data_IF_154533770146
#
_entry.id   IF_154533770146
#
_cell.length_a   1.000
_cell.length_b   1.000
_cell.length_c   1.000
_cell.angle_alpha   90.00
_cell.angle_beta   90.00
_cell.angle_gamma   90.00
#
_symmetry.space_group_name_H-M   'P 1'
#
loop_
_entity.id
_entity.type
_entity.pdbx_description
1 polymer ?
2 water ?
#
# COMPACT_ATOMS: atom_id res chain seq x y z
N UNK A 1 15.08 -6.95 -11.79
CA UNK A 1 15.11 -8.44 -11.82
C UNK A 1 14.91 -8.94 -10.40
N UNK A 2 15.75 -8.40 -9.51
CA UNK A 2 15.59 -8.60 -8.08
C UNK A 2 14.18 -8.19 -7.68
N UNK A 3 13.66 -7.15 -8.36
CA UNK A 3 12.40 -6.52 -7.98
C UNK A 3 11.23 -7.46 -8.26
N UNK A 4 11.22 -8.07 -9.44
CA UNK A 4 10.13 -8.95 -9.82
C UNK A 4 10.19 -10.23 -9.01
N UNK A 5 11.42 -10.71 -8.75
CA UNK A 5 11.63 -11.88 -7.91
C UNK A 5 11.14 -11.61 -6.49
N UNK A 6 11.49 -10.43 -5.97
CA UNK A 6 11.09 -10.07 -4.62
C UNK A 6 9.57 -10.04 -4.53
N UNK A 7 8.94 -9.44 -5.54
CA UNK A 7 7.50 -9.31 -5.61
C UNK A 7 6.82 -10.68 -5.68
N UNK A 8 7.45 -11.61 -6.40
CA UNK A 8 6.88 -12.93 -6.61
C UNK A 8 6.86 -13.68 -5.29
N UNK A 9 8.00 -13.63 -4.58
CA UNK A 9 8.20 -14.37 -3.34
C UNK A 9 7.22 -13.85 -2.29
N UNK A 10 7.15 -12.53 -2.14
CA UNK A 10 6.38 -11.98 -1.05
C UNK A 10 4.89 -12.23 -1.30
N UNK A 11 4.50 -12.24 -2.57
CA UNK A 11 3.12 -12.50 -2.95
C UNK A 11 2.79 -13.96 -2.65
N UNK A 12 3.64 -14.86 -3.14
CA UNK A 12 3.60 -16.26 -2.76
C UNK A 12 3.38 -16.27 -1.26
N UNK A 13 4.23 -15.55 -0.53
CA UNK A 13 4.32 -15.72 0.90
C UNK A 13 3.07 -15.19 1.59
N UNK A 14 2.57 -14.04 1.13
CA UNK A 14 1.50 -13.36 1.85
C UNK A 14 0.19 -14.11 1.64
N UNK A 15 0.04 -14.59 0.41
CA UNK A 15 -1.08 -15.43 0.04
C UNK A 15 -1.02 -16.71 0.87
N UNK A 16 0.14 -17.38 0.82
CA UNK A 16 0.46 -18.50 1.70
C UNK A 16 -0.07 -18.35 3.13
N UNK A 17 0.12 -17.18 3.75
CA UNK A 17 -0.35 -16.97 5.11
C UNK A 17 -1.71 -16.29 5.10
N UNK A 18 -2.47 -16.49 4.02
CA UNK A 18 -3.86 -16.08 3.93
C UNK A 18 -4.04 -14.67 4.50
N UNK A 19 -3.20 -13.71 4.09
CA UNK A 19 -3.33 -12.35 4.60
C UNK A 19 -4.22 -11.52 3.68
N UNK A 20 -4.73 -10.42 4.22
CA UNK A 20 -5.50 -9.49 3.42
C UNK A 20 -4.57 -8.35 3.06
N UNK A 21 -3.90 -8.51 1.91
CA UNK A 21 -2.92 -7.54 1.47
C UNK A 21 -3.29 -6.98 0.09
N UNK A 22 -2.43 -6.07 -0.41
CA UNK A 22 -2.69 -5.31 -1.61
C UNK A 22 -1.46 -4.52 -2.05
N UNK A 23 -1.10 -4.63 -3.33
CA UNK A 23 -0.01 -3.85 -3.89
C UNK A 23 -0.43 -2.39 -3.92
N UNK A 24 0.46 -1.50 -3.50
CA UNK A 24 0.17 -0.08 -3.55
C UNK A 24 1.35 0.68 -4.12
N UNK A 25 2.32 -0.02 -4.72
CA UNK A 25 3.54 0.63 -5.16
C UNK A 25 3.66 0.77 -6.68
N UNK A 26 4.86 0.46 -7.19
CA UNK A 26 5.23 0.73 -8.56
C UNK A 26 4.37 -0.07 -9.54
N UNK A 27 4.16 -1.35 -9.21
CA UNK A 27 3.43 -2.21 -10.12
C UNK A 27 1.97 -1.78 -10.13
N UNK A 28 1.44 -1.59 -8.93
CA UNK A 28 0.07 -1.12 -8.73
C UNK A 28 -0.25 0.08 -9.61
N UNK A 29 0.51 1.16 -9.40
CA UNK A 29 0.37 2.38 -10.18
C UNK A 29 0.48 2.06 -11.67
N UNK A 30 1.53 1.31 -12.04
CA UNK A 30 1.72 0.98 -13.43
C UNK A 30 0.47 0.31 -13.97
N UNK A 31 -0.12 -0.63 -13.19
CA UNK A 31 -1.34 -1.32 -13.58
C UNK A 31 -2.50 -0.36 -13.78
N UNK A 32 -2.74 0.51 -12.79
CA UNK A 32 -3.83 1.47 -12.90
C UNK A 32 -3.59 2.62 -13.88
N UNK A 33 -2.35 2.89 -14.34
CA UNK A 33 -2.16 4.00 -15.27
C UNK A 33 -1.02 3.71 -16.25
N UNK A 34 0.14 4.32 -16.02
CA UNK A 34 1.24 4.26 -16.97
C UNK A 34 2.46 3.71 -16.25
N UNK A 35 3.58 3.41 -16.96
CA UNK A 35 4.74 2.81 -16.32
C UNK A 35 5.40 3.80 -15.37
N UNK A 36 5.34 3.46 -14.07
CA UNK A 36 5.97 4.23 -13.01
C UNK A 36 6.57 3.25 -12.01
N UNK A 37 7.60 2.54 -12.43
CA UNK A 37 8.19 1.55 -11.56
C UNK A 37 9.18 2.21 -10.62
N UNK A 38 9.49 1.48 -9.56
CA UNK A 38 10.49 1.87 -8.60
C UNK A 38 11.28 0.59 -8.31
N UNK A 39 12.27 0.64 -7.39
CA UNK A 39 13.03 -0.53 -6.98
C UNK A 39 12.51 -0.99 -5.61
N UNK A 40 11.32 -0.51 -5.24
CA UNK A 40 10.68 -0.85 -3.99
C UNK A 40 9.33 -1.49 -4.24
N UNK A 41 9.00 -2.42 -3.36
CA UNK A 41 7.68 -3.03 -3.32
C UNK A 41 6.88 -2.46 -2.14
N UNK A 42 5.81 -1.71 -2.43
CA UNK A 42 4.99 -1.13 -1.38
C UNK A 42 3.68 -1.91 -1.30
N UNK A 43 3.45 -2.54 -0.15
CA UNK A 43 2.28 -3.35 0.10
C UNK A 43 1.59 -2.91 1.39
N UNK A 44 0.26 -2.92 1.36
CA UNK A 44 -0.59 -2.73 2.51
C UNK A 44 -1.03 -4.08 3.04
N UNK A 45 -1.18 -4.20 4.36
CA UNK A 45 -1.71 -5.42 4.95
C UNK A 45 -2.67 -5.08 6.07
N UNK A 46 -3.89 -5.59 5.91
CA UNK A 46 -4.94 -5.42 6.90
C UNK A 46 -4.76 -6.50 7.95
N UNK A 47 -4.59 -6.05 9.20
CA UNK A 47 -4.39 -6.91 10.35
C UNK A 47 -5.06 -6.27 11.56
N UNK A 48 -5.50 -7.12 12.49
CA UNK A 48 -6.37 -6.71 13.59
C UNK A 48 -5.74 -5.61 14.45
N UNK A 49 -4.49 -5.82 14.88
CA UNK A 49 -3.87 -5.07 15.95
C UNK A 49 -2.36 -5.21 15.83
N UNK A 50 -1.61 -4.70 16.82
CA UNK A 50 -0.15 -4.77 16.75
C UNK A 50 0.35 -6.20 16.95
N UNK A 51 -0.39 -7.03 17.69
CA UNK A 51 0.05 -8.40 17.91
C UNK A 51 0.05 -9.13 16.57
N UNK A 52 -1.03 -8.95 15.81
CA UNK A 52 -1.22 -9.55 14.50
C UNK A 52 -0.06 -9.19 13.57
N UNK A 53 0.21 -7.88 13.48
CA UNK A 53 1.32 -7.33 12.73
C UNK A 53 2.65 -7.95 13.16
N UNK A 54 2.98 -7.79 14.45
CA UNK A 54 4.20 -8.34 15.01
C UNK A 54 4.32 -9.79 14.55
N UNK A 55 3.27 -10.59 14.82
CA UNK A 55 3.28 -12.01 14.52
C UNK A 55 3.56 -12.26 13.03
N UNK A 56 2.81 -11.59 12.15
CA UNK A 56 3.06 -11.74 10.73
C UNK A 56 4.53 -11.51 10.38
N UNK A 57 5.09 -10.39 10.85
CA UNK A 57 6.45 -10.06 10.47
C UNK A 57 7.41 -11.12 11.02
N UNK A 58 7.17 -11.63 12.24
CA UNK A 58 8.01 -12.71 12.74
C UNK A 58 8.00 -13.91 11.81
N UNK A 59 6.81 -14.25 11.33
CA UNK A 59 6.64 -15.42 10.50
C UNK A 59 7.42 -15.19 9.21
N UNK A 60 7.44 -13.96 8.72
CA UNK A 60 8.13 -13.66 7.48
C UNK A 60 9.64 -13.63 7.68
N UNK A 61 10.09 -13.32 8.88
CA UNK A 61 11.52 -13.17 9.07
C UNK A 61 12.20 -14.53 9.22
N UNK A 62 11.42 -15.59 9.53
CA UNK A 62 11.90 -16.97 9.45
C UNK A 62 12.20 -17.38 8.01
N UNK A 63 11.47 -16.80 7.06
CA UNK A 63 11.84 -16.92 5.66
C UNK A 63 13.05 -16.01 5.42
N UNK A 64 13.24 -15.61 4.16
CA UNK A 64 14.55 -15.21 3.66
C UNK A 64 14.65 -13.68 3.55
N UNK A 65 13.94 -12.99 4.46
CA UNK A 65 14.01 -11.54 4.59
C UNK A 65 14.66 -11.17 5.91
N UNK A 66 15.24 -9.96 5.94
CA UNK A 66 15.74 -9.34 7.16
C UNK A 66 14.97 -8.06 7.49
N UNK A 67 14.88 -7.72 8.78
CA UNK A 67 14.18 -6.51 9.22
C UNK A 67 15.09 -5.28 9.14
N UNK A 68 14.77 -4.33 8.26
CA UNK A 68 15.61 -3.16 8.06
C UNK A 68 15.04 -1.97 8.80
N UNK A 69 13.75 -2.00 9.15
CA UNK A 69 13.15 -0.88 9.88
C UNK A 69 11.76 -1.22 10.41
N UNK A 70 11.52 -0.69 11.60
CA UNK A 70 10.23 -0.63 12.26
C UNK A 70 9.82 0.82 12.18
N UNK A 71 8.64 1.13 11.64
CA UNK A 71 8.14 2.50 11.71
C UNK A 71 6.99 2.59 12.72
N UNK A 72 7.13 3.52 13.67
CA UNK A 72 6.29 3.56 14.86
C UNK A 72 5.58 4.90 14.97
N UNK A 73 4.53 4.94 15.80
CA UNK A 73 3.77 6.17 16.00
C UNK A 73 3.05 6.18 17.35
N UNK A 74 2.68 7.40 17.75
CA UNK A 74 2.25 7.73 19.10
C UNK A 74 0.80 7.27 19.36
N UNK A 75 0.11 6.81 18.31
CA UNK A 75 -1.30 6.46 18.36
C UNK A 75 -1.52 5.01 18.79
N UNK A 76 -2.77 4.56 18.68
CA UNK A 76 -3.28 3.32 19.26
C UNK A 76 -2.64 2.09 18.61
N UNK A 77 -2.37 2.19 17.30
CA UNK A 77 -1.55 1.22 16.59
C UNK A 77 -0.13 1.78 16.56
N UNK A 78 0.77 1.17 17.34
CA UNK A 78 2.14 1.64 17.45
C UNK A 78 2.84 1.41 16.12
N UNK A 79 2.64 0.20 15.59
CA UNK A 79 3.41 -0.31 14.47
C UNK A 79 2.72 0.06 13.15
N UNK A 80 3.26 1.11 12.52
CA UNK A 80 2.69 1.66 11.30
C UNK A 80 3.11 0.83 10.09
N UNK A 81 4.42 0.60 9.96
CA UNK A 81 5.00 -0.12 8.84
C UNK A 81 6.22 -0.90 9.30
N UNK A 82 6.66 -1.83 8.45
CA UNK A 82 8.02 -2.32 8.56
C UNK A 82 8.61 -2.37 7.16
N UNK A 83 9.93 -2.40 7.13
CA UNK A 83 10.69 -2.46 5.91
C UNK A 83 11.56 -3.70 6.01
N UNK A 84 11.53 -4.55 4.99
CA UNK A 84 12.28 -5.80 5.00
C UNK A 84 13.26 -5.83 3.82
N UNK A 85 14.27 -6.70 3.93
CA UNK A 85 15.21 -6.96 2.85
C UNK A 85 15.08 -8.39 2.33
N UNK A 86 15.48 -8.59 1.07
CA UNK A 86 15.39 -9.87 0.39
C UNK A 86 16.50 -10.82 0.86
N UNK A 94 17.03 -4.90 -2.51
CA UNK A 94 15.57 -4.67 -2.77
C UNK A 94 14.77 -4.73 -1.47
N UNK A 95 13.90 -3.74 -1.34
CA UNK A 95 13.24 -3.42 -0.09
C UNK A 95 11.74 -3.62 -0.26
N UNK A 96 11.10 -4.20 0.76
CA UNK A 96 9.64 -4.33 0.85
C UNK A 96 9.12 -3.50 2.03
N UNK A 97 8.31 -2.47 1.74
CA UNK A 97 7.58 -1.73 2.76
C UNK A 97 6.22 -2.40 2.97
N UNK A 98 5.95 -2.87 4.20
CA UNK A 98 4.61 -3.32 4.59
C UNK A 98 3.95 -2.28 5.50
N UNK A 99 2.73 -1.88 5.12
CA UNK A 99 1.99 -0.82 5.79
C UNK A 99 0.78 -1.43 6.48
N UNK A 100 0.77 -1.30 7.81
CA UNK A 100 -0.25 -1.86 8.67
C UNK A 100 -1.24 -0.77 9.07
N UNK A 101 -0.68 0.39 9.40
CA UNK A 101 -1.46 1.51 9.85
C UNK A 101 -0.70 2.81 9.59
N UNK A 102 -0.28 2.99 8.35
CA UNK A 102 0.35 4.23 7.93
C UNK A 102 -0.70 5.22 7.44
N UNK A 103 -1.72 4.76 6.70
CA UNK A 103 -2.69 5.68 6.12
C UNK A 103 -4.03 5.61 6.87
N UNK A 104 -4.30 4.48 7.55
CA UNK A 104 -5.51 4.33 8.36
C UNK A 104 -6.67 3.61 7.66
N UNK A 105 -6.56 3.39 6.34
CA UNK A 105 -7.60 2.72 5.57
C UNK A 105 -7.06 1.43 4.94
N UNK A 106 -6.02 0.89 5.56
CA UNK A 106 -5.42 -0.33 5.08
C UNK A 106 -6.52 -1.32 4.75
N UNK A 107 -7.57 -1.53 5.59
CA UNK A 107 -8.54 -2.60 5.34
C UNK A 107 -9.57 -2.25 4.27
N UNK A 108 -9.90 -0.97 4.15
CA UNK A 108 -10.69 -0.55 3.01
C UNK A 108 -9.95 -0.97 1.75
N UNK A 109 -8.72 -0.46 1.60
CA UNK A 109 -7.83 -0.70 0.47
C UNK A 109 -7.76 -2.18 0.06
N UNK A 110 -7.54 -3.05 1.04
CA UNK A 110 -7.38 -4.48 0.84
C UNK A 110 -8.69 -5.16 0.45
N UNK A 111 -9.82 -4.74 1.01
CA UNK A 111 -11.11 -5.29 0.58
C UNK A 111 -11.29 -4.88 -0.86
N UNK A 112 -10.98 -3.60 -1.09
CA UNK A 112 -11.23 -2.91 -2.34
C UNK A 112 -10.31 -3.37 -3.48
N UNK A 113 -9.09 -3.80 -3.17
CA UNK A 113 -8.19 -4.23 -4.23
C UNK A 113 -8.88 -5.25 -5.11
N UNK A 114 -8.41 -5.30 -6.37
CA UNK A 114 -8.75 -6.30 -7.36
C UNK A 114 -7.52 -7.12 -7.78
N UNK A 115 -7.76 -8.41 -8.03
CA UNK A 115 -6.71 -9.29 -8.52
C UNK A 115 -6.46 -8.96 -9.98
N UNK A 116 -5.18 -8.90 -10.34
CA UNK A 116 -4.73 -8.56 -11.67
C UNK A 116 -3.48 -9.38 -11.94
N UNK A 117 -3.28 -9.78 -13.19
CA UNK A 117 -2.07 -10.49 -13.51
C UNK A 117 -1.03 -9.44 -13.88
N UNK A 118 0.00 -9.39 -13.06
CA UNK A 118 0.95 -8.30 -13.03
C UNK A 118 2.14 -8.73 -13.88
N UNK A 119 2.62 -9.95 -13.59
CA UNK A 119 3.66 -10.60 -14.34
C UNK A 119 3.13 -11.93 -14.81
N UNK A 120 3.87 -12.61 -15.72
CA UNK A 120 3.47 -13.91 -16.23
C UNK A 120 3.15 -14.85 -15.08
N UNK A 121 1.87 -15.23 -15.01
CA UNK A 121 1.39 -16.21 -14.05
C UNK A 121 1.59 -15.69 -12.63
N UNK A 122 1.53 -14.37 -12.44
CA UNK A 122 1.44 -13.81 -11.10
C UNK A 122 0.21 -12.92 -11.03
N UNK A 123 -0.83 -13.43 -10.38
CA UNK A 123 -1.99 -12.62 -10.11
C UNK A 123 -1.76 -12.12 -8.71
N UNK A 124 -2.17 -10.87 -8.48
CA UNK A 124 -1.98 -10.17 -7.21
C UNK A 124 -3.08 -9.14 -7.03
N UNK A 125 -3.52 -8.90 -5.78
CA UNK A 125 -4.51 -7.87 -5.50
C UNK A 125 -3.84 -6.49 -5.62
N UNK A 126 -4.57 -5.56 -6.26
CA UNK A 126 -4.05 -4.25 -6.63
C UNK A 126 -4.99 -3.13 -6.17
N UNK A 127 -4.46 -2.19 -5.38
CA UNK A 127 -5.25 -1.10 -4.85
C UNK A 127 -5.96 -0.39 -5.99
N UNK A 128 -7.20 -0.01 -5.72
CA UNK A 128 -7.95 0.77 -6.68
C UNK A 128 -7.25 2.10 -6.94
N UNK A 129 -7.42 2.63 -8.15
CA UNK A 129 -6.89 3.93 -8.53
C UNK A 129 -7.19 4.98 -7.47
N UNK A 130 -8.45 5.03 -6.99
CA UNK A 130 -8.88 6.01 -5.99
C UNK A 130 -8.01 5.95 -4.73
N UNK A 131 -7.80 4.73 -4.21
CA UNK A 131 -6.93 4.50 -3.07
C UNK A 131 -5.48 4.88 -3.38
N UNK A 132 -4.99 4.49 -4.54
CA UNK A 132 -3.63 4.87 -4.90
C UNK A 132 -3.50 6.39 -4.86
N UNK A 133 -4.50 7.09 -5.40
CA UNK A 133 -4.52 8.54 -5.37
C UNK A 133 -4.46 9.06 -3.93
N UNK A 134 -5.33 8.51 -3.08
CA UNK A 134 -5.34 8.89 -1.68
C UNK A 134 -3.94 8.81 -1.08
N UNK A 135 -3.26 7.69 -1.33
CA UNK A 135 -2.04 7.38 -0.62
C UNK A 135 -0.89 8.23 -1.13
N UNK A 136 -0.91 8.55 -2.42
CA UNK A 136 0.18 9.31 -3.00
C UNK A 136 0.14 10.73 -2.48
N UNK A 137 -1.08 11.27 -2.47
CA UNK A 137 -1.36 12.59 -1.92
C UNK A 137 -0.76 12.70 -0.51
N UNK A 138 -1.04 11.70 0.31
CA UNK A 138 -0.62 11.66 1.70
C UNK A 138 0.90 11.55 1.83
N UNK A 139 1.56 10.81 0.94
CA UNK A 139 3.01 10.65 1.02
C UNK A 139 3.69 11.88 0.43
N UNK A 140 3.40 12.16 -0.84
CA UNK A 140 3.99 13.26 -1.60
C UNK A 140 5.48 13.43 -1.23
N UNK A 150 3.84 13.39 -9.89
CA UNK A 150 3.43 12.92 -11.23
C UNK A 150 3.18 11.42 -11.18
N UNK A 151 3.57 10.73 -10.09
CA UNK A 151 2.92 9.45 -9.77
C UNK A 151 1.44 9.74 -9.60
N UNK A 152 1.18 10.91 -9.00
CA UNK A 152 -0.18 11.32 -8.71
C UNK A 152 -0.83 11.85 -9.98
N UNK A 153 -0.11 12.73 -10.68
CA UNK A 153 -0.59 13.23 -11.96
C UNK A 153 -0.99 12.04 -12.84
N UNK A 154 -0.15 11.00 -12.89
CA UNK A 154 -0.42 9.85 -13.73
C UNK A 154 -1.76 9.26 -13.34
N UNK A 155 -1.89 8.98 -12.04
CA UNK A 155 -3.06 8.31 -11.52
C UNK A 155 -4.32 9.12 -11.81
N UNK A 156 -4.20 10.45 -11.80
CA UNK A 156 -5.34 11.33 -11.99
C UNK A 156 -5.70 11.44 -13.47
N UNK A 157 -4.69 11.72 -14.33
CA UNK A 157 -4.87 11.73 -15.78
C UNK A 157 -5.62 10.49 -16.19
N UNK A 158 -5.25 9.38 -15.55
CA UNK A 158 -5.82 8.06 -15.81
C UNK A 158 -7.18 7.85 -15.14
N UNK A 159 -7.50 8.64 -14.11
CA UNK A 159 -8.66 8.37 -13.29
C UNK A 159 -9.93 8.84 -13.99
N UNK A 160 -10.97 7.99 -13.93
CA UNK A 160 -12.33 8.29 -14.37
C UNK A 160 -13.02 9.22 -13.37
N UNK A 161 -14.24 9.73 -13.63
CA UNK A 161 -14.84 10.70 -12.71
C UNK A 161 -15.17 9.99 -11.39
N UNK A 162 -15.63 8.74 -11.50
CA UNK A 162 -16.06 8.00 -10.32
C UNK A 162 -14.83 7.67 -9.48
N UNK A 163 -13.74 7.32 -10.18
CA UNK A 163 -12.42 7.25 -9.59
C UNK A 163 -12.18 8.50 -8.74
N UNK A 164 -12.39 9.69 -9.30
CA UNK A 164 -12.11 10.89 -8.53
C UNK A 164 -13.04 10.96 -7.32
N UNK A 165 -14.29 10.52 -7.46
CA UNK A 165 -15.19 10.62 -6.32
C UNK A 165 -14.68 9.72 -5.20
N UNK A 166 -14.36 8.47 -5.55
CA UNK A 166 -13.95 7.49 -4.56
C UNK A 166 -12.73 7.98 -3.80
N UNK A 167 -11.86 8.69 -4.54
CA UNK A 167 -10.62 9.23 -4.00
C UNK A 167 -10.93 10.25 -2.93
N UNK A 168 -11.96 11.07 -3.17
CA UNK A 168 -12.31 12.14 -2.25
C UNK A 168 -12.81 11.46 -0.99
N UNK A 169 -13.74 10.50 -1.14
CA UNK A 169 -14.22 9.71 -0.01
C UNK A 169 -13.02 9.16 0.77
N UNK A 170 -12.08 8.51 0.06
CA UNK A 170 -10.95 7.87 0.71
C UNK A 170 -10.15 8.90 1.51
N UNK A 171 -9.87 10.05 0.88
CA UNK A 171 -9.29 11.21 1.55
C UNK A 171 -10.04 11.49 2.85
N UNK A 172 -11.36 11.62 2.73
CA UNK A 172 -12.18 12.00 3.87
C UNK A 172 -11.97 10.98 5.00
N UNK A 173 -12.01 9.68 4.68
CA UNK A 173 -11.97 8.67 5.73
C UNK A 173 -10.61 8.63 6.42
N UNK A 174 -9.55 9.01 5.69
CA UNK A 174 -8.24 9.14 6.29
C UNK A 174 -8.25 10.29 7.29
N UNK A 175 -8.86 11.41 6.90
CA UNK A 175 -8.91 12.61 7.73
C UNK A 175 -9.74 12.38 9.00
N UNK A 176 -10.89 11.70 8.86
CA UNK A 176 -11.76 11.32 9.97
C UNK A 176 -11.03 10.54 11.05
N UNK A 177 -10.38 9.47 10.60
CA UNK A 177 -9.62 8.57 11.44
C UNK A 177 -8.38 9.28 11.96
N UNK A 178 -8.06 10.41 11.34
CA UNK A 178 -7.03 11.30 11.85
C UNK A 178 -5.66 10.69 11.66
N UNK A 179 -5.38 10.20 10.45
CA UNK A 179 -4.02 9.93 10.02
C UNK A 179 -3.60 10.97 8.99
N UNK A 180 -4.35 12.08 8.95
CA UNK A 180 -4.18 13.10 7.93
C UNK A 180 -2.93 13.93 8.24
N UNK A 181 -1.99 13.36 8.99
CA UNK A 181 -0.96 14.16 9.63
C UNK A 181 -1.68 15.33 10.30
N UNK A 182 -1.22 16.55 10.04
CA UNK A 182 -2.09 17.70 10.21
C UNK A 182 -2.09 18.43 8.88
N UNK A 183 -2.85 17.90 7.92
CA UNK A 183 -2.92 18.50 6.60
C UNK A 183 -4.36 18.45 6.10
N UNK A 184 -4.76 19.53 5.40
CA UNK A 184 -6.02 19.53 4.69
C UNK A 184 -5.71 18.94 3.33
N UNK A 185 -5.89 17.62 3.22
CA UNK A 185 -5.51 16.88 2.03
C UNK A 185 -6.42 17.27 0.87
N UNK A 186 -7.73 17.36 1.15
CA UNK A 186 -8.72 17.80 0.18
C UNK A 186 -8.12 18.97 -0.59
N UNK A 187 -7.85 20.01 0.20
CA UNK A 187 -7.13 21.19 -0.23
C UNK A 187 -5.94 20.81 -1.09
N UNK A 188 -4.92 20.19 -0.47
CA UNK A 188 -3.59 20.02 -1.05
C UNK A 188 -3.65 19.62 -2.52
N UNK A 189 -4.78 19.01 -2.87
CA UNK A 189 -5.03 18.41 -4.17
C UNK A 189 -5.46 19.46 -5.18
N UNK A 190 -6.48 20.24 -4.79
CA UNK A 190 -7.08 21.23 -5.67
C UNK A 190 -5.95 22.11 -6.21
N UNK A 191 -5.00 22.45 -5.33
CA UNK A 191 -3.72 23.03 -5.70
C UNK A 191 -3.05 22.25 -6.83
N UNK A 192 -2.72 20.98 -6.57
CA UNK A 192 -1.95 20.16 -7.49
C UNK A 192 -2.83 19.76 -8.68
#
# INVERSE_FOLDING_TARGET
NAVESTLRRVAKDLTGLRQRWALVGGFAVSARSEPRFTRDVDIVVAVANDDAAESLVRQLLTQQYHLLASVEQDAARRLAAVRLGATADTAANVVVDLLFASCGIEPEIAEAAEEIEILPDLVAPVATTAHLIAMKLLARDDDRRPQDRSDLRALVDAASPQDIQDARKAIELITLRGFHRDRDLAAEWTRLAAKW
#
